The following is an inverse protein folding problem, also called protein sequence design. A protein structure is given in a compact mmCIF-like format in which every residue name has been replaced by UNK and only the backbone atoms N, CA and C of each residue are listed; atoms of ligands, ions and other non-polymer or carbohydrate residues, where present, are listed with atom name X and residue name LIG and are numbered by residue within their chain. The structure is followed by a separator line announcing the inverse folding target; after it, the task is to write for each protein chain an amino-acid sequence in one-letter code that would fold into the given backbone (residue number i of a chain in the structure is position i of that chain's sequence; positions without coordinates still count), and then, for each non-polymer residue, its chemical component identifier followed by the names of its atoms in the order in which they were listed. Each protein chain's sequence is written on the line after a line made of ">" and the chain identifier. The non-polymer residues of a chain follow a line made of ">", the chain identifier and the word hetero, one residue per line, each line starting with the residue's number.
data_IF_207117807526
#
_entry.id   IF_207117807526
#
_cell.length_a   1.000
_cell.length_b   1.000
_cell.length_c   1.000
_cell.angle_alpha   90.00
_cell.angle_beta   90.00
_cell.angle_gamma   90.00
#
_symmetry.space_group_name_H-M   'P 1'
#
loop_
_entity.id
_entity.type
_entity.pdbx_description
1 polymer ?
#
# COMPACT_ATOMS: atom_id res chain seq x y z
N UNK A 1 8.62 -21.19 -11.19
CA UNK A 1 8.67 -19.82 -11.51
C UNK A 1 8.53 -19.03 -12.48
N UNK A 2 7.37 -18.27 -12.12
CA UNK A 2 6.66 -17.00 -12.57
C UNK A 2 6.66 -15.58 -11.81
N UNK A 3 7.67 -15.63 -10.81
CA UNK A 3 7.51 -14.97 -9.41
C UNK A 3 7.83 -13.45 -9.82
N UNK A 4 8.55 -13.03 -11.13
CA UNK A 4 8.70 -11.66 -11.15
C UNK A 4 8.33 -10.19 -11.51
N UNK A 5 6.65 -10.70 -12.52
CA UNK A 5 5.71 -10.06 -12.78
C UNK A 5 5.08 -9.85 -11.61
N UNK A 6 4.75 -10.84 -10.76
CA UNK A 6 3.71 -10.60 -9.14
C UNK A 6 4.94 -9.61 -8.35
N UNK A 7 6.39 -10.55 -8.67
CA UNK A 7 7.26 -9.02 -7.04
C UNK A 7 6.78 -8.10 -7.72
N UNK A 8 7.14 -7.20 -9.17
CA UNK A 8 6.97 -6.33 -10.02
C UNK A 8 5.51 -5.64 -9.15
N UNK A 9 4.32 -6.63 -9.73
CA UNK A 9 3.34 -5.17 -9.23
C UNK A 9 3.19 -5.03 -7.93
N UNK A 10 3.65 -6.01 -7.12
CA UNK A 10 3.62 -6.12 -5.77
C UNK A 10 4.73 -5.06 -5.09
N UNK A 11 5.87 -4.87 -6.00
CA UNK A 11 6.48 -3.69 -5.38
C UNK A 11 5.96 -2.29 -5.78
N UNK A 12 5.41 -2.36 -6.82
CA UNK A 12 4.95 -1.00 -7.05
C UNK A 12 3.32 -1.11 -6.13
N UNK A 13 2.96 -1.99 -5.74
CA UNK A 13 1.31 -1.94 -4.90
C UNK A 13 2.01 -1.44 -3.73
N UNK A 14 3.44 -1.76 -2.79
CA UNK A 14 4.26 -1.23 -1.80
C UNK A 14 4.62 -0.23 -1.61
N UNK A 15 5.21 0.64 -2.51
CA UNK A 15 5.52 1.91 -3.53
C UNK A 15 4.40 2.68 -3.08
N UNK A 16 3.52 2.22 -3.55
CA UNK A 16 2.20 3.29 -3.66
C UNK A 16 1.11 3.22 -2.40
N UNK A 17 1.50 2.09 -1.35
CA UNK A 17 1.19 2.39 0.14
C UNK A 17 1.95 3.22 0.84
N UNK A 18 3.29 2.87 1.05
CA UNK A 18 3.70 4.07 1.65
C UNK A 18 3.51 5.69 1.25
N UNK A 19 3.69 5.25 -0.15
CA UNK A 19 3.36 6.92 -0.78
C UNK A 19 2.08 7.70 -0.16
N UNK A 20 1.10 6.97 -0.51
CA UNK A 20 -0.67 7.25 0.41
C UNK A 20 -0.28 7.84 1.62
N UNK A 21 0.13 6.84 2.52
CA UNK A 21 0.30 7.45 3.95
C UNK A 21 1.09 8.49 3.73
N UNK A 22 2.71 8.60 3.15
CA UNK A 22 2.98 10.13 3.45
C UNK A 22 2.16 11.34 2.72
N UNK A 23 1.83 11.06 1.70
CA UNK A 23 0.51 12.64 1.38
C UNK A 23 -0.49 12.59 1.86
N UNK A 24 -0.99 11.40 3.27
CA UNK A 24 -1.80 11.71 3.93
C UNK A 24 -1.33 12.68 5.38
N UNK A 25 0.21 12.45 5.72
CA UNK A 25 0.61 13.17 6.58
C UNK A 25 1.31 11.95 7.78
N UNK A 26 0.71 11.20 7.48
CA UNK A 26 0.80 9.95 8.74
C UNK A 26 1.99 9.59 9.31
N UNK A 27 2.63 9.20 10.30
CA UNK A 27 3.58 8.43 10.34
C UNK A 27 3.13 7.13 10.92
N UNK A 28 4.07 5.50 10.82
CA UNK A 28 3.59 4.88 11.00
C UNK A 28 2.63 4.10 12.16
N UNK A 29 3.45 4.70 13.32
CA UNK A 29 3.04 4.69 14.32
C UNK A 29 1.13 5.25 14.54
N UNK A 30 1.44 6.08 13.93
CA UNK A 30 -0.54 6.92 13.86
C UNK A 30 -1.54 5.75 12.97
N UNK A 31 -0.96 5.39 11.99
CA UNK A 31 -2.00 4.58 11.17
C UNK A 31 -1.94 3.16 11.73
N UNK A 32 -0.76 2.71 12.74
CA UNK A 32 -1.07 1.55 13.78
C UNK A 32 -2.39 1.88 14.40
N UNK A 33 -2.05 3.14 15.05
CA UNK A 33 -3.14 3.55 16.15
C UNK A 33 -4.16 3.57 15.54
N UNK A 34 -5.01 3.68 14.54
CA UNK A 34 -6.01 3.96 13.62
C UNK A 34 -6.31 2.46 13.49
N UNK A 35 -5.62 1.55 12.87
CA UNK A 35 -5.59 0.52 12.85
C UNK A 35 -6.02 -0.37 14.33
N UNK A 36 -5.71 -0.17 15.22
CA UNK A 36 -5.80 -0.74 16.44
C UNK A 36 -4.68 -1.94 16.23
N UNK A 37 -3.15 -1.53 15.87
CA UNK A 37 -2.09 -2.52 15.79
C UNK A 37 -1.05 -1.73 16.45
N UNK A 38 0.20 -3.15 15.72
CA UNK A 38 1.38 -2.26 16.56
C UNK A 38 1.81 -1.71 15.44
N UNK A 39 2.84 -0.36 15.67
CA UNK A 39 3.63 -0.03 14.44
C UNK A 39 4.50 -1.26 13.59
N UNK A 40 5.25 -1.97 14.07
CA UNK A 40 5.74 -3.40 13.75
C UNK A 40 4.82 -3.98 12.14
N UNK A 41 3.47 -3.61 12.94
CA UNK A 41 2.88 -4.35 11.74
C UNK A 41 2.30 -3.47 10.05
N UNK A 42 2.56 -2.40 10.24
CA UNK A 42 2.96 -1.25 9.57
C UNK A 42 4.25 -1.17 9.36
N UNK A 43 5.01 -1.38 9.22
CA UNK A 43 6.40 -1.47 8.91
C UNK A 43 6.43 -2.89 8.51
N UNK A 44 6.08 -4.27 8.86
CA UNK A 44 6.51 -4.89 7.58
C UNK A 44 4.84 -5.36 6.56
N UNK A 45 3.77 -4.33 6.72
CA UNK A 45 2.89 -4.58 5.72
C UNK A 45 4.07 -3.49 4.05
N UNK A 46 4.08 -2.44 4.54
CA UNK A 46 5.18 -1.61 3.80
C UNK A 46 6.28 -2.45 3.38
N UNK A 47 6.97 -2.98 4.06
CA UNK A 47 8.40 -3.62 3.75
C UNK A 47 7.84 -4.68 2.82
N UNK A 48 6.58 -5.26 3.01
CA UNK A 48 6.49 -6.47 2.16
C UNK A 48 6.77 -7.96 2.97
N UNK A 49 6.96 -8.06 4.09
CA UNK A 49 7.46 -9.09 5.30
C UNK A 49 5.80 -9.51 5.37
N UNK A 50 5.00 -8.69 5.67
CA UNK A 50 3.65 -9.47 5.42
C UNK A 50 2.87 -9.22 4.32
N UNK A 51 2.22 -9.60 3.61
CA UNK A 51 1.11 -9.52 2.60
C UNK A 51 0.01 -8.83 3.43
N UNK A 52 -0.66 -8.17 2.69
CA UNK A 52 -2.11 -7.68 3.10
C UNK A 52 -3.05 -8.07 2.02
N UNK A 53 -4.22 -8.20 2.73
CA UNK A 53 -5.32 -8.68 2.01
C UNK A 53 -6.27 -7.24 1.65
N UNK A 54 -7.54 -8.17 1.04
CA UNK A 54 -8.37 -6.91 0.34
C UNK A 54 -9.19 -5.90 1.79
N UNK A 55 -9.27 -6.64 2.56
CA UNK A 55 -10.19 -5.88 3.61
C UNK A 55 -8.96 -4.60 4.71
N UNK A 56 -7.81 -5.80 4.87
CA UNK A 56 -6.98 -4.95 5.53
C UNK A 56 -6.54 -3.55 4.13
N UNK A 57 -6.78 -3.74 3.13
CA UNK A 57 -6.22 -2.68 1.68
C UNK A 57 -7.44 -1.96 2.24
N UNK A 58 -8.70 -2.02 2.33
CA UNK A 58 -9.66 -1.11 2.24
C UNK A 58 -9.60 -0.34 3.68
N UNK A 59 -9.18 -0.97 4.65
CA UNK A 59 -8.70 -0.38 5.52
C UNK A 59 -8.03 0.87 5.59
N UNK A 60 -6.70 0.82 5.31
CA UNK A 60 -5.20 1.50 4.21
C UNK A 60 -6.36 2.48 3.97
N UNK A 61 -6.92 2.57 2.79
CA UNK A 61 -7.37 3.01 1.23
C UNK A 61 -8.31 4.24 2.21
N UNK A 62 -9.25 3.80 3.24
CA UNK A 62 -10.12 4.87 4.29
C UNK A 62 -9.14 5.81 4.77
N UNK A 63 -8.23 5.27 5.55
CA UNK A 63 -7.30 6.05 6.59
C UNK A 63 -6.34 6.90 5.84
N UNK A 64 -5.75 6.80 4.20
CA UNK A 64 -5.02 7.27 3.60
C UNK A 64 -5.87 8.48 2.50
N UNK A 65 -7.16 8.28 2.30
CA UNK A 65 -8.30 9.38 1.63
C UNK A 65 -8.00 9.12 0.04
N UNK A 66 -7.45 7.36 -0.12
CA UNK A 66 -7.46 7.20 -1.75
C UNK A 66 -8.43 5.93 -2.06
N UNK A 67 -8.95 5.94 -3.48
CA UNK A 67 -9.63 5.05 -3.47
C UNK A 67 -8.67 3.73 -3.87
N UNK A 68 -9.66 2.24 -4.00
CA UNK A 68 -8.85 1.21 -4.13
C UNK A 68 -7.89 1.25 -5.49
N UNK A 69 -8.49 1.61 -6.36
CA UNK A 69 -7.72 1.87 -7.73
C UNK A 69 -6.47 2.29 -7.63
N UNK A 70 -6.41 3.34 -6.58
CA UNK A 70 -4.37 3.87 -6.50
C UNK A 70 -3.86 3.11 -6.38
N UNK A 71 -4.28 1.96 -5.58
CA UNK A 71 -3.37 0.86 -4.94
C UNK A 71 -3.38 -0.60 -6.11
N UNK A 72 -4.29 -0.62 -7.51
CA UNK A 72 -3.96 -1.81 -7.96
C UNK A 72 -3.97 -1.21 -9.27
N UNK A 73 -4.03 -0.42 -9.89
CA UNK A 73 -3.75 0.32 -11.18
C UNK A 73 -1.94 -0.01 -11.61
N UNK A 74 -2.67 -0.72 -13.05
CA UNK A 74 -0.88 -1.19 -14.02
C UNK A 74 -0.33 0.65 -14.39
N UNK A 75 0.63 0.96 -13.97
CA UNK A 75 1.25 2.18 -14.81
C UNK A 75 1.26 1.58 -15.96
N UNK A 76 0.09 1.64 -17.09
CA UNK A 76 0.20 1.72 -18.29
C UNK A 76 1.12 2.55 -19.05
N UNK A 77 2.63 1.91 -19.47
CA UNK A 77 3.73 3.25 -19.97
C UNK A 77 2.95 3.95 -21.30
N UNK A 78 1.91 4.59 -21.51
CA UNK A 78 1.71 4.95 -23.03
C UNK A 78 1.47 6.28 -22.13
N UNK A 79 2.03 7.46 -22.40
CA UNK A 79 1.81 9.03 -23.01
C UNK A 79 1.13 9.01 -23.51
N UNK A 80 -0.20 9.67 -23.42
CA UNK A 80 -1.32 10.71 -24.11
C UNK A 80 -0.43 11.91 -24.47
N UNK A 81 -0.46 12.32 -26.08
CA UNK A 81 -2.25 12.89 -26.27
C UNK A 81 -3.20 11.76 -27.10
#
# INVERSE_FOLDING_TARGET
>A
MNKSIYTEEYRLFLLRLRKARSESGLTQVQVAHLLKRHQSYISKCESGERRIDIIELMAFARIYGKNLDYFIQKDSGVSSP
#
